data_IF_498260488834
#
_entry.id   IF_498260488834
#
_cell.length_a   1.000
_cell.length_b   1.000
_cell.length_c   1.000
_cell.angle_alpha   90.00
_cell.angle_beta   90.00
_cell.angle_gamma   90.00
#
_symmetry.space_group_name_H-M   'P 1'
#
loop_
_entity.id
_entity.type
_entity.pdbx_description
1 polymer ?
#
# COMPACT_ATOMS: atom_id res chain seq x y z
N UNK A 1 7.25 2.96 9.98
CA UNK A 1 6.22 1.84 10.01
C UNK A 1 4.82 2.03 9.23
N UNK A 2 4.01 1.41 9.31
CA UNK A 2 2.66 2.37 8.34
C UNK A 2 1.52 0.59 8.83
N UNK A 3 0.25 1.30 8.48
CA UNK A 3 -1.01 0.31 8.02
C UNK A 3 -1.53 0.53 6.74
N UNK A 4 -1.77 -0.30 5.70
CA UNK A 4 -1.92 0.08 4.29
C UNK A 4 -3.06 -1.05 4.03
N UNK A 5 -3.86 -0.80 3.81
CA UNK A 5 -5.65 -1.80 3.54
C UNK A 5 -5.97 -1.68 2.14
N UNK A 6 -6.59 -2.96 1.40
CA UNK A 6 -7.35 -2.66 0.35
C UNK A 6 -8.27 -3.70 0.32
N UNK A 7 -9.33 -3.22 -0.37
CA UNK A 7 -10.42 -3.81 -0.02
C UNK A 7 -11.58 -3.75 -1.18
N UNK A 8 -12.32 -4.98 -1.63
CA UNK A 8 -12.88 -4.84 -2.81
C UNK A 8 -13.98 -5.75 -2.60
N UNK A 9 -15.54 -4.85 -2.70
CA UNK A 9 -17.29 -5.05 -2.51
C UNK A 9 -18.16 -4.33 -3.25
N UNK A 10 -18.28 -5.31 -3.83
CA UNK A 10 -19.50 -5.62 -4.88
C UNK A 10 -18.45 -4.70 -6.24
N UNK A 11 -18.67 -3.49 -6.51
CA UNK A 11 -18.39 -3.28 -8.11
C UNK A 11 -17.13 -1.66 -7.67
N UNK A 12 -16.84 -1.78 -6.00
CA UNK A 12 -16.23 -0.87 -6.07
C UNK A 12 -14.78 -1.56 -5.13
N UNK A 13 -13.27 -1.49 -5.47
CA UNK A 13 -12.05 -1.27 -4.73
C UNK A 13 -12.00 -0.05 -4.19
N UNK A 14 -11.68 -0.13 -2.78
CA UNK A 14 -11.33 1.09 -1.68
C UNK A 14 -9.65 0.92 -1.39
N UNK A 15 -8.76 1.92 -1.13
CA UNK A 15 -7.10 1.59 -0.90
C UNK A 15 -7.20 2.46 0.18
N UNK A 16 -6.79 2.51 1.26
CA UNK A 16 -6.63 2.81 2.31
C UNK A 16 -5.41 2.89 3.08
N UNK A 17 -4.75 4.04 3.84
CA UNK A 17 -3.62 3.98 4.74
C UNK A 17 -3.66 5.38 5.58
N UNK A 18 -2.35 4.93 6.53
CA UNK A 18 -2.38 5.80 7.86
C UNK A 18 -1.30 6.62 7.51
N UNK A 19 -0.97 7.87 8.60
CA UNK A 19 -0.94 8.83 8.02
C UNK A 19 0.34 9.39 8.78
N UNK A 20 0.85 8.52 9.74
CA UNK A 20 1.55 8.71 11.03
C UNK A 20 3.15 8.44 10.85
N UNK A 21 4.48 9.21 10.60
CA UNK A 21 5.70 9.07 10.63
C UNK A 21 6.09 8.68 11.92
N UNK A 22 6.65 7.29 12.18
CA UNK A 22 7.60 7.48 13.26
C UNK A 22 8.75 7.02 12.96
N UNK A 23 9.48 7.34 14.18
CA UNK A 23 11.51 7.24 14.24
C UNK A 23 11.62 6.55 15.97
N UNK A 24 12.17 5.19 16.00
CA UNK A 24 11.94 5.01 17.06
C UNK A 24 10.52 5.28 17.96
N UNK A 25 10.86 5.70 18.94
CA UNK A 25 9.57 6.29 19.77
C UNK A 25 9.00 7.41 19.76
N UNK A 26 9.44 8.56 18.61
CA UNK A 26 9.01 9.49 18.03
C UNK A 26 8.26 9.68 16.94
N UNK A 27 6.97 10.09 17.53
CA UNK A 27 5.82 10.23 16.36
C UNK A 27 5.20 11.41 15.68
N UNK A 28 5.47 11.53 14.57
CA UNK A 28 5.20 12.71 13.38
C UNK A 28 3.77 12.92 12.55
N UNK A 29 3.03 13.46 13.65
CA UNK A 29 1.54 13.34 12.70
C UNK A 29 1.40 14.30 11.59
N UNK A 30 0.40 13.97 10.80
CA UNK A 30 -0.24 14.78 9.49
C UNK A 30 -0.13 16.12 10.00
N UNK A 31 -0.38 16.52 11.22
CA UNK A 31 -0.42 18.54 11.79
C UNK A 31 0.63 18.76 11.51
N UNK A 32 1.93 18.12 11.62
CA UNK A 32 3.25 18.68 11.11
C UNK A 32 3.68 18.36 9.61
N UNK A 33 3.57 17.14 9.14
CA UNK A 33 3.94 16.70 7.92
C UNK A 33 3.15 17.05 6.52
N UNK A 34 3.22 17.93 5.85
CA UNK A 34 2.64 18.58 4.43
C UNK A 34 2.49 17.31 3.70
N UNK A 35 3.58 16.54 3.58
CA UNK A 35 3.93 15.07 2.50
C UNK A 35 3.76 13.89 3.18
N UNK A 36 2.67 13.35 4.23
CA UNK A 36 2.33 13.04 5.52
C UNK A 36 1.53 11.78 4.36
N UNK A 37 1.51 11.66 3.47
CA UNK A 37 0.27 10.81 2.39
C UNK A 37 1.14 9.55 1.75
N UNK A 38 0.62 8.30 1.97
CA UNK A 38 1.27 7.04 1.80
C UNK A 38 0.80 6.10 0.95
N UNK A 39 -0.22 7.24 -0.14
CA UNK A 39 -0.59 7.14 -1.19
C UNK A 39 -0.65 7.46 -2.54
N UNK A 40 -0.48 7.28 -3.69
CA UNK A 40 -0.05 7.74 -4.71
C UNK A 40 -1.22 7.07 -5.78
N UNK A 41 -1.82 8.29 -6.75
CA UNK A 41 -2.48 7.86 -8.15
C UNK A 41 -0.97 7.76 -8.87
N UNK A 42 -1.66 6.36 -9.99
CA UNK A 42 -1.30 5.70 -11.08
C UNK A 42 -1.90 5.27 -12.01
N UNK A 43 -2.31 5.92 -12.74
CA UNK A 43 -2.92 5.32 -14.09
C UNK A 43 -4.36 5.94 -13.60
N UNK A 44 -4.79 5.01 -13.87
CA UNK A 44 -6.40 5.00 -13.75
C UNK A 44 -6.49 4.31 -11.91
N UNK A 45 -5.18 3.92 -11.25
CA UNK A 45 -5.52 3.50 -10.15
C UNK A 45 -4.75 4.24 -8.61
N UNK A 46 -4.87 3.65 -8.03
CA UNK A 46 -3.96 4.20 -6.59
C UNK A 46 -3.16 3.19 -6.54
N UNK A 47 -1.75 3.47 -5.47
CA UNK A 47 -0.66 2.44 -4.85
C UNK A 47 -0.55 2.68 -3.58
N UNK A 48 -0.52 2.08 -2.74
CA UNK A 48 -0.38 2.67 -0.84
C UNK A 48 1.32 1.87 -1.03
N UNK A 49 1.56 1.95 0.41
CA UNK A 49 3.46 1.30 0.24
C UNK A 49 3.64 1.70 1.69
N UNK A 50 3.90 0.50 2.26
CA UNK A 50 4.66 0.22 3.65
C UNK A 50 5.82 0.16 3.50
N UNK A 51 7.08 0.42 3.99
CA UNK A 51 8.47 0.03 4.17
C UNK A 51 9.59 1.75 4.96
N UNK A 52 10.48 1.87 4.56
CA UNK A 52 11.10 3.18 4.65
C UNK A 52 10.58 4.34 3.93
N UNK A 53 10.44 5.53 4.81
CA UNK A 53 10.01 6.42 4.47
C UNK A 53 10.20 6.94 2.98
N UNK A 54 11.17 6.84 2.40
CA UNK A 54 11.46 6.88 0.89
C UNK A 54 11.24 6.13 0.33
N UNK A 55 10.47 5.08 0.14
CA UNK A 55 9.97 4.27 -0.77
C UNK A 55 8.94 5.17 -1.51
N UNK A 56 7.96 6.28 -0.75
CA UNK A 56 7.23 7.08 -1.50
C UNK A 56 7.80 8.16 -2.29
N UNK A 57 8.84 8.92 -1.89
CA UNK A 57 9.74 9.29 -3.24
C UNK A 57 10.25 8.95 -4.27
N UNK A 58 10.53 7.45 -4.06
CA UNK A 58 11.09 6.10 -5.22
C UNK A 58 9.83 6.09 -6.20
N UNK A 59 8.43 5.80 -5.49
CA UNK A 59 7.34 5.36 -6.37
C UNK A 59 6.86 6.73 -7.02
N UNK A 60 6.80 7.93 -6.04
CA UNK A 60 6.38 9.02 -6.96
C UNK A 60 7.33 9.72 -7.75
N UNK A 61 9.00 9.61 -7.46
CA UNK A 61 9.54 9.82 -8.53
C UNK A 61 9.76 9.02 -10.14
N UNK A 62 9.38 7.79 -9.59
CA UNK A 62 9.58 6.29 -10.39
C UNK A 62 8.29 7.35 -11.61
N UNK A 63 7.07 6.51 -10.70
CA UNK A 63 5.81 6.39 -11.65
C UNK A 63 5.50 8.13 -12.27
N UNK A 64 5.50 8.91 -11.79
CA UNK A 64 5.56 10.36 -12.02
C UNK A 64 7.01 10.78 -13.74
N UNK A 65 7.94 9.79 -13.40
CA UNK A 65 8.38 9.59 -14.70
C UNK A 65 8.14 8.98 -16.22
N UNK A 66 7.23 8.13 -15.92
CA UNK A 66 6.72 7.01 -17.02
C UNK A 66 5.92 7.75 -18.10
N UNK A 67 6.21 8.00 -19.18
CA UNK A 67 5.42 8.49 -20.95
C UNK A 67 3.95 7.61 -20.67
N UNK A 68 3.81 6.69 -19.99
CA UNK A 68 2.26 5.63 -19.98
C UNK A 68 2.73 4.81 -18.56
N UNK A 69 1.81 5.34 -17.71
CA UNK A 69 1.49 4.55 -16.50
C UNK A 69 1.19 3.49 -16.74
N UNK A 70 1.42 2.21 -15.91
CA UNK A 70 0.64 1.13 -15.76
C UNK A 70 -0.52 0.96 -15.79
N UNK A 71 -1.35 -0.17 -16.11
CA UNK A 71 -2.81 -0.35 -16.19
C UNK A 71 -2.64 -0.79 -14.49
N UNK A 72 -2.26 -1.72 -14.18
CA UNK A 72 -2.00 -3.11 -13.04
C UNK A 72 -3.25 -3.81 -13.26
N UNK A 73 -3.10 -4.54 -14.50
CA UNK A 73 -4.07 -5.24 -15.53
C UNK A 73 -4.41 -6.52 -14.86
N UNK A 74 -3.31 -7.22 -14.30
CA UNK A 74 -3.17 -8.32 -14.24
C UNK A 74 -1.52 -8.67 -13.32
N UNK A 75 -1.47 -10.09 -12.34
CA UNK A 75 -0.36 -10.11 -11.44
C UNK A 75 0.74 -10.32 -12.64
N UNK A 76 0.67 -10.10 -13.69
CA UNK A 76 1.95 -10.98 -14.45
C UNK A 76 2.33 -9.17 -15.50
N UNK A 77 1.18 -8.21 -15.31
CA UNK A 77 1.82 -6.74 -15.28
C UNK A 77 2.11 -6.09 -14.60
N UNK A 78 1.99 -6.40 -13.35
CA UNK A 78 2.51 -6.05 -11.87
C UNK A 78 3.68 -6.31 -12.15
N UNK A 79 4.17 -7.70 -12.03
CA UNK A 79 5.63 -8.26 -11.87
C UNK A 79 6.43 -7.60 -12.89
N UNK A 80 6.14 -7.64 -13.95
CA UNK A 80 6.94 -7.08 -15.08
C UNK A 80 6.84 -5.46 -14.77
N UNK A 81 6.29 -4.67 -14.49
CA UNK A 81 6.49 -2.83 -13.97
C UNK A 81 7.43 -3.31 -12.78
N UNK A 82 7.35 -4.05 -11.57
CA UNK A 82 7.90 -4.45 -10.45
C UNK A 82 9.78 -4.70 -10.99
N UNK A 83 9.72 -5.24 -11.91
CA UNK A 83 11.10 -5.74 -12.20
C UNK A 83 11.88 -4.47 -12.87
N UNK A 84 11.16 -3.39 -13.70
CA UNK A 84 11.43 -2.17 -14.31
C UNK A 84 11.80 -1.41 -12.70
N UNK A 85 11.00 -1.30 -11.93
CA UNK A 85 11.17 -0.35 -10.73
C UNK A 85 12.10 -0.61 -9.55
N UNK A 86 12.58 -2.02 -9.57
CA UNK A 86 13.30 -2.52 -8.47
C UNK A 86 14.81 -2.37 -9.24
N UNK A 87 15.34 -2.47 -10.24
CA UNK A 87 16.11 -1.47 -11.38
C UNK A 87 16.35 -0.59 -10.92
N UNK A 88 15.21 0.32 -11.36
CA UNK A 88 15.49 1.84 -11.12
C UNK A 88 15.46 2.17 -9.71
N UNK A 89 15.07 1.61 -8.70
CA UNK A 89 15.52 1.90 -7.05
C UNK A 89 16.98 1.62 -7.00
N UNK A 90 17.68 0.61 -7.47
CA UNK A 90 19.00 0.27 -7.69
C UNK A 90 19.64 1.11 -8.11
N UNK A 91 19.53 1.68 -9.48
CA UNK A 91 20.25 2.23 -10.22
C UNK A 91 20.30 4.24 -10.05
N UNK A 92 19.03 4.28 -9.71
CA UNK A 92 18.56 5.85 -9.67
C UNK A 92 18.79 6.18 -8.07
N UNK A 93 18.40 5.54 -7.46
CA UNK A 93 17.99 5.65 -6.00
C UNK A 93 18.72 4.99 -4.88
N UNK A 94 19.66 4.41 -5.68
CA UNK A 94 20.62 3.65 -4.70
C UNK A 94 20.36 2.95 -3.91
N UNK A 95 18.90 2.31 -3.49
CA UNK A 95 18.04 1.02 -2.69
C UNK A 95 19.66 0.20 -2.41
N UNK A 96 19.81 -0.23 -1.44
CA UNK A 96 20.76 -1.51 -0.72
C UNK A 96 18.87 -2.31 -0.87
N UNK A 97 19.49 -3.76 -1.63
CA UNK A 97 18.77 -4.58 -2.16
C UNK A 97 19.15 -5.56 -0.86
N UNK A 98 19.54 -5.78 -0.95
CA UNK A 98 20.40 -6.85 0.85
C UNK A 98 19.56 -6.62 2.12
N UNK A 99 18.40 -7.00 2.12
CA UNK A 99 17.84 -7.47 3.18
C UNK A 99 18.26 -7.89 4.67
N UNK A 100 18.26 -9.56 3.76
CA UNK A 100 18.91 -10.99 4.81
C UNK A 100 19.94 -11.46 3.64
N UNK A 101 20.73 -12.54 4.63
CA UNK A 101 21.82 -12.68 3.09
C UNK A 101 21.71 -14.42 2.89
N UNK A 102 20.48 -14.67 3.34
CA UNK A 102 20.10 -16.04 3.39
C UNK A 102 18.79 -16.13 2.11
N UNK A 103 17.97 -14.75 1.89
CA UNK A 103 17.36 -14.52 0.85
C UNK A 103 17.71 -14.77 -0.58
N UNK A 104 16.66 -15.41 -1.51
CA UNK A 104 17.14 -16.56 -2.53
C UNK A 104 17.27 -14.79 -3.18
N UNK A 105 16.47 -13.80 -3.37
CA UNK A 105 16.31 -12.81 -4.34
C UNK A 105 16.38 -11.61 -3.23
N UNK A 106 16.65 -10.39 -4.51
CA UNK A 106 17.16 -9.17 -4.06
C UNK A 106 15.22 -8.43 -3.60
N UNK A 107 15.70 -7.25 -2.52
CA UNK A 107 14.38 -7.11 -1.60
C UNK A 107 14.19 -5.54 -2.38
N UNK A 108 13.01 -4.64 -2.27
CA UNK A 108 12.84 -3.55 -2.72
C UNK A 108 12.78 -2.94 -1.59
N UNK A 109 12.23 -3.44 0.05
CA UNK A 109 12.29 -3.13 1.29
C UNK A 109 10.87 -2.80 1.71
N UNK A 110 9.86 -2.91 0.49
CA UNK A 110 8.87 -2.42 0.83
C UNK A 110 7.35 -2.90 0.33
N UNK A 111 6.32 -3.17 0.92
CA UNK A 111 5.37 -4.05 0.03
C UNK A 111 4.38 -2.68 -0.26
N UNK A 112 3.44 -3.42 -1.32
CA UNK A 112 2.52 -2.55 -1.35
C UNK A 112 1.28 -3.29 -1.99
N UNK A 113 0.09 -2.11 -1.61
CA UNK A 113 -1.10 -1.94 -1.77
C UNK A 113 -1.78 -1.49 -3.50
N UNK A 114 -2.27 -2.06 -4.28
CA UNK A 114 -2.87 -1.61 -5.24
C UNK A 114 -4.23 -1.81 -5.73
N UNK A 115 -5.15 -0.49 -5.61
CA UNK A 115 -6.56 -0.64 -5.99
C UNK A 115 -6.50 -0.28 -7.63
N UNK A 116 -7.24 -0.70 -8.78
CA UNK A 116 -7.21 -0.80 -10.26
C UNK A 116 -8.46 -0.93 -10.91
N UNK A 117 -9.36 -0.60 -11.68
CA UNK A 117 -10.27 -0.62 -12.11
C UNK A 117 -10.43 -2.54 -12.30
N UNK A 118 -9.26 -3.07 -12.63
CA UNK A 118 -9.02 -4.76 -12.94
C UNK A 118 -9.06 -5.38 -11.50
N UNK A 119 -8.82 -4.65 -10.49
CA UNK A 119 -8.85 -5.73 -9.34
C UNK A 119 -8.32 -4.94 -8.08
N UNK A 120 -8.11 -6.11 -7.09
CA UNK A 120 -6.87 -5.45 -6.23
C UNK A 120 -6.14 -6.16 -5.34
N UNK A 121 -4.64 -5.57 -5.37
CA UNK A 121 -3.22 -6.30 -5.54
C UNK A 121 -2.59 -6.22 -4.46
N UNK A 122 -1.31 -7.19 -4.18
CA UNK A 122 -0.24 -6.72 -3.13
C UNK A 122 0.83 -7.26 -4.11
N UNK A 123 1.99 -6.42 -3.60
CA UNK A 123 3.11 -6.71 -3.82
C UNK A 123 3.86 -6.41 -2.62
N UNK A 124 4.43 -7.67 -2.65
CA UNK A 124 5.84 -8.33 -1.66
C UNK A 124 6.98 -7.53 -1.67
N UNK A 125 8.12 -6.81 -0.93
CA UNK A 125 9.25 -6.38 -1.09
C UNK A 125 10.24 -7.84 -1.72
N UNK A 126 10.08 -9.17 -1.69
CA UNK A 126 10.48 -9.91 -2.95
C UNK A 126 9.98 -10.07 -4.14
N UNK A 127 8.94 -9.00 -4.74
CA UNK A 127 8.68 -8.84 -5.53
C UNK A 127 7.47 -10.39 -5.94
N UNK A 128 6.89 -10.85 -4.91
CA UNK A 128 5.83 -11.59 -4.70
C UNK A 128 4.47 -10.55 -4.82
N UNK A 129 3.47 -10.75 -5.92
CA UNK A 129 2.29 -10.52 -6.49
C UNK A 129 1.25 -11.42 -6.65
N UNK A 130 0.44 -10.93 -5.72
CA UNK A 130 -1.14 -11.60 -5.56
C UNK A 130 -2.06 -10.79 -5.83
N UNK A 131 -2.95 -11.21 -6.37
CA UNK A 131 -4.34 -10.93 -6.54
C UNK A 131 -5.71 -11.27 -5.84
N UNK A 132 -5.98 -10.31 -5.20
CA UNK A 132 -6.93 -10.52 -3.40
C UNK A 132 -8.71 -10.77 -4.31
N UNK A 133 -8.90 -11.37 -3.95
CA UNK A 133 -10.38 -11.57 -3.92
C UNK A 133 -11.66 -11.15 -3.00
N UNK A 134 -11.32 -10.06 -1.98
CA UNK A 134 -12.06 -9.51 -0.93
C UNK A 134 -11.20 -8.30 -0.41
N UNK A 135 -10.26 -8.67 0.61
CA UNK A 135 -9.12 -7.06 1.30
C UNK A 135 -8.04 -8.02 1.78
N UNK A 136 -6.90 -7.34 1.74
CA UNK A 136 -5.60 -7.46 2.61
C UNK A 136 -5.11 -5.88 3.37
N UNK A 137 -4.42 -6.43 3.87
CA UNK A 137 -3.12 -5.19 4.50
C UNK A 137 -1.87 -5.41 5.25
N UNK A 138 -0.91 -4.84 4.75
CA UNK A 138 0.57 -4.86 5.06
C UNK A 138 0.55 -3.43 6.27
N UNK A 139 2.10 -4.14 6.76
CA UNK A 139 2.96 -3.15 7.49
C UNK A 139 2.41 -3.32 9.03
N UNK A 140 2.83 -2.80 10.10
CA UNK A 140 2.97 -2.92 11.36
C UNK A 140 1.52 -3.29 12.37
N UNK A 141 0.58 -2.69 11.89
CA UNK A 141 -0.70 -2.67 12.43
C UNK A 141 -1.57 -3.54 11.45
N UNK A 142 -0.90 -4.44 10.35
CA UNK A 142 -1.81 -5.55 9.58
C UNK A 142 -2.80 -6.44 10.43
N UNK A 143 -2.42 -6.91 10.95
CA UNK A 143 -3.27 -7.90 11.83
C UNK A 143 -4.49 -7.43 12.72
N UNK A 144 -4.52 -5.90 13.18
CA UNK A 144 -5.54 -5.53 13.54
C UNK A 144 -6.37 -4.74 12.71
N UNK A 145 -5.80 -4.41 11.02
CA UNK A 145 -6.64 -4.22 10.21
C UNK A 145 -7.73 -5.60 9.76
N UNK A 146 -6.78 -6.50 9.41
CA UNK A 146 -7.61 -7.95 9.12
C UNK A 146 -8.69 -8.65 9.74
N UNK A 147 -7.95 -8.11 11.61
CA UNK A 147 -9.59 -8.48 12.27
C UNK A 147 -10.45 -7.69 12.20
N UNK A 148 -10.18 -6.93 11.90
CA UNK A 148 -11.72 -5.93 12.13
C UNK A 148 -12.06 -6.07 10.45
N UNK A 149 -11.45 -6.13 9.36
CA UNK A 149 -11.85 -6.19 8.08
C UNK A 149 -13.09 -7.85 7.98
N UNK A 150 -12.36 -9.50 8.82
CA UNK A 150 -12.93 -10.40 8.80
C UNK A 150 -13.78 -10.16 9.50
N UNK A 151 -13.97 -8.99 10.67
CA UNK A 151 -15.60 -9.21 11.79
C UNK A 151 -16.30 -8.33 10.91
N UNK A 152 -15.96 -7.04 9.46
CA UNK A 152 -16.89 -6.36 9.56
C UNK A 152 -17.23 -6.45 7.63
N UNK A 153 -16.77 -7.20 7.11
CA UNK A 153 -16.79 -7.63 5.52
C UNK A 153 -18.18 -8.24 5.15
N UNK A 154 -18.48 -8.72 5.73
CA UNK A 154 -20.13 -9.12 5.29
C UNK A 154 -21.41 -7.95 5.55
N UNK A 155 -21.05 -7.18 6.74
CA UNK A 155 -22.46 -6.48 6.58
C UNK A 155 -22.47 -5.68 5.21
N UNK A 156 -24.04 -5.78 5.30
CA UNK A 156 -24.62 -4.80 4.02
C UNK A 156 -24.38 -3.55 3.71
N UNK A 157 -24.42 -2.75 5.13
CA UNK A 157 -24.22 -1.35 5.48
C UNK A 157 -22.89 -0.63 4.99
N UNK A 158 -22.32 -1.73 5.07
CA UNK A 158 -20.43 -0.87 4.71
C UNK A 158 -20.40 -1.06 3.34
N UNK A 159 -19.44 -0.36 2.93
CA UNK A 159 -18.96 0.03 1.31
C UNK A 159 -17.68 -0.34 1.07
N UNK A 160 -16.87 -0.57 0.46
CA UNK A 160 -15.35 -0.73 0.34
C UNK A 160 -14.40 0.18 1.09
N UNK A 161 -15.10 1.75 0.87
CA UNK A 161 -14.68 2.84 1.45
C UNK A 161 -14.37 2.95 3.28
N UNK A 162 -15.96 2.54 3.72
CA UNK A 162 -16.01 2.39 4.76
C UNK A 162 -15.58 1.63 5.58
N UNK A 163 -15.24 0.27 5.07
CA UNK A 163 -14.75 -1.39 5.31
C UNK A 163 -13.24 -0.76 5.43
N UNK A 164 -12.25 0.04 4.38
CA UNK A 164 -10.93 0.64 4.61
C UNK A 164 -10.60 1.04 5.83
N UNK A 165 -11.64 2.58 5.81
CA UNK A 165 -11.15 3.05 6.91
C UNK A 165 -11.25 2.84 8.45
N UNK A 166 -12.46 2.06 8.45
CA UNK A 166 -12.44 1.18 10.16
C UNK A 166 -11.31 0.26 10.01
N UNK A 167 -10.68 -0.37 9.26
CA UNK A 167 -9.72 -1.39 9.55
C UNK A 167 -8.03 -0.50 9.99
N UNK A 168 -8.08 0.59 9.41
CA UNK A 168 -7.13 1.70 9.56
C UNK A 168 -6.91 2.19 10.94
N UNK A 169 -8.57 2.48 11.18
CA UNK A 169 -8.41 3.04 12.10
C UNK A 169 -8.36 1.94 13.39
N UNK A 170 -8.74 0.99 13.54
CA UNK A 170 -8.75 -0.18 14.51
C UNK A 170 -7.11 -0.70 14.40
N UNK A 171 -6.21 -0.33 13.35
CA UNK A 171 -5.08 -0.69 13.57
C UNK A 171 -4.30 0.77 14.21
N UNK A 172 -4.60 2.18 13.92
CA UNK A 172 -4.37 2.77 14.88
C UNK A 172 -4.57 3.22 16.34
N UNK A 173 -6.15 2.79 16.75
CA UNK A 173 -5.57 2.44 18.38
C UNK A 173 -5.24 1.69 18.99
N UNK A 174 -4.55 0.71 18.24
CA UNK A 174 -3.72 -0.49 19.32
C UNK A 174 -2.81 -0.94 18.85
N UNK A 175 -1.84 0.10 17.49
CA UNK A 175 -0.76 -0.39 17.14
C UNK A 175 0.26 1.42 16.76
N UNK A 176 1.19 1.31 17.55
CA UNK A 176 2.00 2.54 18.06
C UNK A 176 2.69 3.52 16.91
N UNK A 177 2.99 2.66 15.97
CA UNK A 177 3.35 2.93 14.50
C UNK A 177 2.50 3.28 13.50
N UNK A 178 1.13 3.41 13.65
CA UNK A 178 -0.31 3.34 13.13
C UNK A 178 -0.90 4.87 13.46
N UNK A 179 -1.55 5.93 12.88
CA UNK A 179 -2.11 6.85 13.35
C UNK A 179 -2.77 7.85 12.35
N UNK A 180 -3.63 7.98 12.93
CA UNK A 180 -4.30 9.43 12.07
C UNK A 180 -4.43 10.52 11.88
N UNK A 181 -4.78 11.37 10.52
CA UNK A 181 -6.12 10.58 9.90
C UNK A 181 -5.84 9.46 8.92
N UNK A 182 -6.92 9.39 8.65
CA UNK A 182 -6.82 8.08 7.41
C UNK A 182 -7.07 8.75 5.99
N UNK A 183 -5.95 8.39 5.10
CA UNK A 183 -6.41 8.90 3.70
C UNK A 183 -7.15 7.68 2.58
N UNK A 184 -8.05 7.67 2.21
CA UNK A 184 -8.93 6.55 1.43
C UNK A 184 -8.83 7.43 -0.11
N UNK A 185 -9.12 6.08 -0.82
CA UNK A 185 -9.46 6.32 -2.80
C UNK A 185 -10.06 5.29 -2.79
N UNK A 186 -11.21 5.63 -3.60
CA UNK A 186 -11.61 4.27 -4.90
C UNK A 186 -11.92 4.33 -5.85
N UNK A 187 -12.03 3.23 -6.10
CA UNK A 187 -12.18 2.61 -7.94
C UNK A 187 -13.10 2.08 -8.29
N UNK A 188 -13.51 2.20 -9.04
CA UNK A 188 -14.78 1.49 -9.91
C UNK A 188 -14.32 0.28 -10.60
N UNK A 189 -14.38 -1.10 -10.38
CA UNK A 189 -13.90 -2.26 -11.36
C UNK A 189 -15.11 -2.14 -12.60
N UNK A 190 -14.33 -2.95 -13.48
CA UNK A 190 -14.77 -3.20 -14.17
C UNK A 190 -15.34 -4.51 -14.66
#
# INVERSE_FOLDING_TARGET
>A
MSTIVVVRKGEQAALAADTLTSWGTQRESAAYIANHEKTLAVGAGFVAFCGPSSAGHMLKNYFGSLKNPPKFSSPDDIFATWIMLHAACKDRYYLNPNEDDSDSVESTRFNVLIASPSGIFGVGSHRLVQEFTRFYAYGSGAEYALGALWALYDDPKLTAEALAIKAVAAAAEFNSATGLPVNCHTVRLK
#
